data_IF_609769421674
#
_entry.id   IF_609769421674
#
_cell.length_a   1.000
_cell.length_b   1.000
_cell.length_c   1.000
_cell.angle_alpha   90.00
_cell.angle_beta   90.00
_cell.angle_gamma   90.00
#
_symmetry.space_group_name_H-M   'P 1'
#
loop_
_entity.id
_entity.type
_entity.pdbx_description
1 polymer ?
#
# COMPACT_ATOMS: atom_id res chain seq x y z
N UNK A 1 -0.23 1.62 11.01
CA UNK A 1 0.08 2.26 10.34
C UNK A 1 0.72 3.01 10.50
N UNK A 2 2.41 3.50 10.03
CA UNK A 2 2.80 4.78 9.64
C UNK A 2 2.63 5.53 8.65
N UNK A 3 2.64 6.72 8.91
CA UNK A 3 3.11 7.65 7.79
C UNK A 3 3.83 8.93 8.16
N UNK A 4 4.84 9.61 7.52
CA UNK A 4 5.75 10.70 8.08
C UNK A 4 5.52 12.04 6.72
N UNK A 5 5.67 13.24 7.44
CA UNK A 5 6.20 14.23 6.51
C UNK A 5 7.14 14.66 7.19
N UNK A 6 7.71 16.09 6.53
CA UNK A 6 8.99 16.41 6.39
C UNK A 6 9.04 16.71 7.86
N UNK A 7 7.46 17.42 8.66
CA UNK A 7 7.87 17.52 10.05
C UNK A 7 6.81 16.82 10.99
N UNK A 8 6.14 15.94 10.45
CA UNK A 8 5.40 14.74 11.22
C UNK A 8 5.21 13.53 11.27
N UNK A 9 5.01 12.81 12.29
CA UNK A 9 4.85 11.47 12.29
C UNK A 9 3.19 10.85 12.38
N UNK A 10 2.61 10.31 11.81
CA UNK A 10 1.33 9.64 12.18
C UNK A 10 1.37 8.16 12.62
N UNK A 11 1.04 7.93 13.35
CA UNK A 11 0.97 6.28 13.52
C UNK A 11 -0.71 5.84 13.71
N UNK A 12 -1.20 5.17 12.47
CA UNK A 12 -2.53 4.58 12.41
C UNK A 12 -2.93 3.46 13.27
N UNK A 13 -3.65 3.49 14.11
CA UNK A 13 -3.96 2.12 14.82
C UNK A 13 -5.60 1.55 13.89
N UNK A 14 -5.04 0.93 12.70
CA UNK A 14 -6.14 0.34 11.63
C UNK A 14 -6.92 -0.80 12.64
N UNK A 15 -6.44 -1.17 13.51
CA UNK A 15 -7.17 -2.03 13.96
C UNK A 15 -8.83 -1.38 14.56
N UNK A 16 -8.03 -0.15 15.07
CA UNK A 16 -9.18 0.56 15.75
C UNK A 16 -9.75 1.37 15.07
N UNK A 17 -9.79 1.80 14.08
CA UNK A 17 -9.97 2.64 12.67
C UNK A 17 -10.92 1.95 11.82
N UNK A 18 -10.49 0.81 11.76
CA UNK A 18 -11.12 -0.30 10.62
C UNK A 18 -12.97 -0.65 11.22
N UNK A 19 -12.42 -0.75 12.79
CA UNK A 19 -13.82 -1.31 13.60
C UNK A 19 -14.68 0.30 13.42
N UNK A 20 -14.17 1.11 14.16
CA UNK A 20 -14.85 2.41 14.62
C UNK A 20 -15.49 3.33 13.69
N UNK A 21 -14.62 3.31 12.51
CA UNK A 21 -14.74 4.40 11.15
C UNK A 21 -14.62 3.84 10.15
N UNK A 22 -14.75 2.65 9.12
CA UNK A 22 -13.96 2.26 8.29
C UNK A 22 -14.21 3.09 6.77
N UNK A 23 -15.57 3.91 6.77
CA UNK A 23 -15.41 4.49 5.16
C UNK A 23 -14.72 5.51 5.77
N UNK A 24 -14.53 6.24 6.63
CA UNK A 24 -13.82 7.40 6.55
C UNK A 24 -12.29 7.07 7.27
N UNK A 25 -11.78 5.66 7.31
CA UNK A 25 -10.59 5.32 6.96
C UNK A 25 -10.16 4.99 5.64
N UNK A 26 -11.14 4.36 4.45
CA UNK A 26 -11.15 4.48 3.33
C UNK A 26 -10.66 5.76 2.55
N UNK A 27 -11.91 6.13 3.12
CA UNK A 27 -11.31 7.83 2.16
C UNK A 27 -10.69 8.72 2.68
N UNK A 28 -9.93 8.97 3.33
CA UNK A 28 -8.75 9.08 4.25
C UNK A 28 -7.65 8.67 3.84
N UNK A 29 -7.28 7.39 3.25
CA UNK A 29 -6.23 6.72 2.70
C UNK A 29 -6.50 6.49 1.28
N UNK A 30 -7.94 7.03 0.94
CA UNK A 30 -7.84 7.08 -0.89
C UNK A 30 -7.37 8.34 -1.35
N UNK A 31 -7.85 9.47 -0.44
CA UNK A 31 -6.91 10.55 -0.44
C UNK A 31 -5.27 10.46 -0.60
N UNK A 32 -4.46 10.33 -0.34
CA UNK A 32 -3.17 10.08 0.06
C UNK A 32 -2.95 9.08 -1.01
N UNK A 33 -3.58 7.53 -1.13
CA UNK A 33 -2.83 6.75 -1.26
C UNK A 33 -2.75 6.90 -3.23
N UNK A 34 -4.11 7.38 -3.50
CA UNK A 34 -4.43 7.28 -5.17
C UNK A 34 -4.01 9.05 -5.68
N UNK A 35 -3.94 9.82 -4.55
CA UNK A 35 -3.03 11.05 -5.08
C UNK A 35 -1.82 11.34 -5.85
N UNK A 36 -2.13 11.30 -7.71
CA UNK A 36 -1.08 11.80 -7.83
C UNK A 36 -0.12 12.78 -7.48
N UNK A 37 -0.58 13.39 -6.68
CA UNK A 37 -0.06 15.22 -6.17
C UNK A 37 1.21 15.28 -5.17
N UNK A 38 0.73 13.83 -4.48
CA UNK A 38 1.40 13.42 -2.94
C UNK A 38 2.79 12.00 -3.67
N UNK A 39 4.12 12.87 -3.67
CA UNK A 39 5.04 11.61 -3.66
C UNK A 39 5.15 10.77 -2.63
N UNK A 40 5.27 9.40 -2.62
CA UNK A 40 5.09 8.49 -1.36
C UNK A 40 6.20 7.88 -1.36
N UNK A 41 6.60 7.62 -0.23
CA UNK A 41 8.67 7.01 -0.49
C UNK A 41 7.42 5.67 0.44
N UNK A 42 8.28 4.94 0.20
CA UNK A 42 7.92 2.97 0.88
C UNK A 42 9.51 2.37 0.70
N UNK A 43 9.46 1.15 1.32
CA UNK A 43 10.75 0.47 1.20
C UNK A 43 10.16 -1.01 1.13
N UNK A 44 9.84 -1.68 -0.15
CA UNK A 44 9.33 -2.95 -0.03
C UNK A 44 7.83 -3.08 0.00
N UNK A 45 7.38 -1.53 -0.48
CA UNK A 45 6.18 -1.40 -0.33
C UNK A 45 4.79 -2.24 -0.53
N UNK A 46 5.00 -2.85 -1.70
CA UNK A 46 4.81 -3.83 -2.85
C UNK A 46 4.09 -5.43 -1.76
N UNK A 47 4.60 -5.17 -0.85
CA UNK A 47 4.53 -6.55 0.20
C UNK A 47 3.73 -6.22 1.18
N UNK A 48 3.96 -4.59 1.63
CA UNK A 48 3.22 -4.19 2.77
C UNK A 48 1.32 -4.33 2.24
N UNK A 49 1.31 -3.39 0.76
CA UNK A 49 -0.24 -2.91 0.36
C UNK A 49 -0.65 -4.49 -0.04
N UNK A 50 0.02 -5.19 -0.36
CA UNK A 50 -0.71 -6.95 -0.49
C UNK A 50 -1.55 -6.95 0.92
N UNK A 51 -0.69 -7.17 1.70
CA UNK A 51 -0.77 -7.48 2.84
C UNK A 51 -1.95 -7.11 3.87
N UNK A 52 -2.05 -5.42 3.26
CA UNK A 52 -3.20 -4.36 4.03
C UNK A 52 -4.53 -4.78 3.11
N UNK A 53 -4.32 -5.00 1.64
CA UNK A 53 -5.29 -4.99 0.83
C UNK A 53 -6.20 -6.80 1.10
N UNK A 54 -5.21 -7.35 1.65
CA UNK A 54 -5.82 -9.22 1.98
C UNK A 54 -6.55 -8.90 3.81
N UNK A 55 -6.24 -8.28 4.59
CA UNK A 55 -6.05 -8.25 5.87
C UNK A 55 -7.97 -6.78 5.70
N UNK A 56 -7.64 -6.22 5.02
CA UNK A 56 -8.87 -5.03 5.25
C UNK A 56 -9.57 -4.73 3.80
N UNK A 57 -9.46 -6.18 3.31
CA UNK A 57 -10.33 -6.35 1.99
C UNK A 57 -11.97 -5.51 1.33
N UNK A 58 -12.42 -5.07 2.65
CA UNK A 58 -13.43 -4.05 2.66
C UNK A 58 -12.87 -2.81 1.77
N UNK A 59 -11.71 -2.71 2.24
CA UNK A 59 -10.77 -0.92 1.59
C UNK A 59 -10.05 -0.94 0.73
N UNK A 60 -11.30 0.11 -0.15
CA UNK A 60 -10.65 0.24 -1.75
C UNK A 60 -9.12 1.22 -1.51
N UNK A 61 -8.99 1.75 -0.29
CA UNK A 61 -8.07 2.48 -0.27
C UNK A 61 -6.39 1.32 -0.80
N UNK A 62 -6.55 0.75 -0.39
CA UNK A 62 -5.57 -0.50 -0.80
C UNK A 62 -5.12 -1.23 -2.00
N UNK A 63 -6.19 -0.93 -2.88
CA UNK A 63 -6.24 -1.45 -4.50
C UNK A 63 -5.79 -0.73 -4.90
N UNK A 64 -5.16 0.55 -4.98
CA UNK A 64 -4.38 1.78 -6.08
C UNK A 64 -3.91 2.50 -4.89
N UNK A 65 -2.35 2.54 -5.94
CA UNK A 65 -1.76 4.15 -5.14
C UNK A 65 -1.32 4.01 -6.78
N UNK A 66 -0.79 5.85 -6.74
CA UNK A 66 -0.08 6.40 -7.71
C UNK A 66 1.04 6.98 -6.99
N UNK A 67 2.43 7.78 -7.43
CA UNK A 67 3.17 8.68 -7.31
C UNK A 67 4.37 7.84 -6.07
N UNK A 68 4.30 6.70 -6.19
CA UNK A 68 5.56 5.68 -5.25
C UNK A 68 6.82 5.52 -5.90
N UNK A 69 7.25 6.22 -4.76
CA UNK A 69 8.84 5.64 -4.97
C UNK A 69 9.18 4.55 -4.13
N UNK A 70 9.96 3.41 -4.61
CA UNK A 70 10.24 2.56 -3.31
C UNK A 70 11.66 2.62 -3.48
N UNK A 71 11.95 2.91 -2.27
CA UNK A 71 13.45 3.40 -1.87
C UNK A 71 14.62 1.70 -2.19
N UNK A 72 13.65 0.57 -1.70
CA UNK A 72 14.67 -0.57 -1.90
C UNK A 72 14.96 -0.61 -3.47
N UNK A 73 14.13 0.02 -4.20
CA UNK A 73 13.97 -0.19 -6.03
C UNK A 73 15.24 0.78 -6.03
N UNK A 74 15.26 2.11 -5.69
CA UNK A 74 15.92 2.92 -6.27
C UNK A 74 17.59 2.39 -5.91
N UNK A 75 18.09 1.86 -4.81
CA UNK A 75 19.11 1.60 -4.08
C UNK A 75 19.65 0.28 -4.99
N UNK A 76 18.33 -0.63 -5.05
CA UNK A 76 19.24 -2.09 -5.34
C UNK A 76 19.90 -3.22 -4.36
N UNK A 77 19.94 -2.34 -3.00
CA UNK A 77 20.15 -2.71 -2.06
C UNK A 77 19.17 -3.87 -1.42
N UNK A 78 19.60 -5.60 -1.42
CA UNK A 78 19.13 -6.69 -1.11
C UNK A 78 19.68 -7.37 0.16
N UNK A 79 20.91 -6.23 1.08
CA UNK A 79 21.26 -6.88 2.35
C UNK A 79 20.78 -5.73 3.08
N UNK A 80 20.82 -6.34 4.07
CA UNK A 80 20.33 -5.29 5.60
C UNK A 80 18.98 -4.75 5.76
N UNK A 81 18.29 -4.97 4.75
CA UNK A 81 16.43 -4.02 4.54
C UNK A 81 16.94 -2.59 5.19
N UNK A 82 15.78 -1.67 5.92
CA UNK A 82 15.41 -0.26 6.05
C UNK A 82 16.85 0.10 6.77
N UNK A 83 17.25 -0.61 7.71
CA UNK A 83 18.21 -0.40 8.50
C UNK A 83 19.72 -0.48 8.26
N UNK A 84 19.89 -1.13 7.54
CA UNK A 84 21.32 -1.50 7.07
C UNK A 84 21.34 -0.33 5.60
N UNK A 85 20.19 0.12 5.00
CA UNK A 85 20.46 1.19 4.18
C UNK A 85 20.74 2.63 5.18
N UNK A 86 20.07 2.63 5.82
CA UNK A 86 20.10 3.74 6.66
C UNK A 86 21.39 3.63 7.39
N UNK A 87 21.82 3.28 7.64
CA UNK A 87 23.46 2.68 7.84
C UNK A 87 24.07 3.57 6.78
N UNK A 88 24.53 2.64 5.90
CA UNK A 88 25.01 3.29 4.28
C UNK A 88 24.97 4.57 4.12
N UNK A 89 23.55 5.28 4.11
CA UNK A 89 23.17 6.61 3.74
C UNK A 89 23.40 7.51 4.79
N UNK A 90 23.15 7.04 6.21
CA UNK A 90 23.10 8.39 6.91
C UNK A 90 24.17 7.97 8.19
N UNK A 91 25.14 6.63 7.88
CA UNK A 91 25.60 6.95 9.09
C UNK A 91 25.58 5.76 10.43
N UNK A 92 24.16 6.16 10.20
CA UNK A 92 23.75 5.15 11.58
C UNK A 92 22.52 4.02 10.57
N UNK A 93 22.20 3.19 11.53
CA UNK A 93 21.11 2.09 11.53
C UNK A 93 19.99 2.49 12.23
N UNK A 94 18.58 1.98 11.72
CA UNK A 94 17.74 1.80 12.56
C UNK A 94 17.49 0.50 14.07
N UNK A 95 17.36 1.13 14.86
CA UNK A 95 17.18 -0.10 16.01
C UNK A 95 16.05 -1.45 15.35
N UNK A 96 16.39 -2.38 15.55
CA UNK A 96 15.95 -3.69 15.24
C UNK A 96 14.55 -4.48 16.43
N UNK A 97 15.24 -3.98 17.80
CA UNK A 97 14.41 -5.12 18.81
C UNK A 97 12.76 -4.73 18.79
N UNK A 98 12.18 -3.77 18.02
CA UNK A 98 10.89 -3.73 18.32
C UNK A 98 10.04 -4.98 17.15
N UNK A 99 10.86 -4.66 16.52
CA UNK A 99 10.01 -5.57 14.85
C UNK A 99 9.50 -6.65 15.04
N UNK A 100 9.80 -7.35 16.01
CA UNK A 100 8.84 -8.55 16.69
C UNK A 100 8.28 -8.66 18.00
N UNK A 101 7.59 -7.53 17.69
CA UNK A 101 6.87 -6.81 19.20
C UNK A 101 5.25 -7.22 19.08
N UNK A 102 4.43 -7.60 19.90
CA UNK A 102 2.82 -7.74 19.81
C UNK A 102 2.53 -6.22 19.26
N UNK A 103 2.16 -6.46 18.34
CA UNK A 103 1.70 -5.14 17.54
C UNK A 103 0.01 -4.87 18.00
N UNK A 104 -0.30 -6.10 17.85
CA UNK A 104 -1.83 -6.06 18.17
C UNK A 104 -2.03 -5.49 19.82
N UNK A 105 -1.05 -5.29 20.94
CA UNK A 105 -1.57 -4.76 22.50
C UNK A 105 -2.22 -3.32 22.53
N UNK A 106 -2.63 -2.97 23.51
CA UNK A 106 -3.02 -1.74 23.38
C UNK A 106 -3.26 -1.12 25.03
N UNK A 107 -3.16 -0.21 25.37
CA UNK A 107 -2.13 0.57 24.43
C UNK A 107 -0.30 0.26 23.71
N UNK A 108 -0.25 0.71 22.56
CA UNK A 108 1.31 0.87 22.24
C UNK A 108 1.98 1.15 22.88
N UNK A 109 3.42 0.37 23.51
CA UNK A 109 4.26 0.68 24.22
C UNK A 109 4.78 2.25 23.47
N UNK A 110 5.91 2.91 24.54
CA UNK A 110 6.21 3.99 23.70
C UNK A 110 7.81 3.97 23.01
N UNK A 111 7.88 2.64 23.22
CA UNK A 111 8.87 2.11 22.28
C UNK A 111 8.60 1.61 20.87
N UNK A 112 7.78 1.11 21.30
CA UNK A 112 7.11 0.68 19.92
C UNK A 112 6.55 2.36 18.96
N UNK A 113 5.86 3.21 19.78
CA UNK A 113 5.55 4.17 18.73
C UNK A 113 7.02 5.16 17.99
N UNK A 114 7.86 4.72 19.07
CA UNK A 114 9.27 5.56 18.55
C UNK A 114 9.66 4.79 17.20
N UNK A 115 10.05 3.30 17.47
CA UNK A 115 10.15 2.60 16.40
C UNK A 115 9.39 2.50 15.45
N UNK A 116 7.75 2.70 15.36
CA UNK A 116 7.52 2.72 14.28
C UNK A 116 7.01 4.07 13.30
N UNK A 117 7.29 5.27 14.28
CA UNK A 117 7.50 6.35 13.87
C UNK A 117 9.11 6.47 12.43
N UNK A 118 10.58 6.18 13.68
CA UNK A 118 11.47 6.25 13.25
C UNK A 118 11.26 5.51 11.23
N UNK A 119 10.93 4.51 11.43
CA UNK A 119 10.52 3.43 10.14
C UNK A 119 10.10 4.15 8.57
N UNK A 120 9.11 5.00 9.58
CA UNK A 120 8.77 5.85 8.65
C UNK A 120 9.46 7.89 7.85
N UNK A 121 9.96 7.68 9.04
CA UNK A 121 10.51 9.01 8.94
C UNK A 121 11.85 8.99 8.48
N UNK A 122 12.92 7.79 8.46
CA UNK A 122 14.15 7.75 7.75
C UNK A 122 14.24 7.54 6.50
N UNK A 123 12.66 7.34 5.73
CA UNK A 123 12.47 7.72 4.39
C UNK A 123 12.89 8.64 3.38
N UNK A 124 12.33 9.38 4.47
CA UNK A 124 12.05 10.88 4.13
C UNK A 124 13.97 11.24 4.00
N UNK A 125 14.44 11.27 5.11
CA UNK A 125 16.12 11.25 5.23
C UNK A 125 16.87 10.61 4.44
N UNK A 126 16.48 9.56 3.82
CA UNK A 126 17.05 8.63 3.05
C UNK A 126 17.20 9.64 1.64
N UNK A 127 15.46 10.06 1.05
CA UNK A 127 15.10 10.70 0.01
C UNK A 127 15.94 11.96 -0.33
N UNK A 128 15.91 12.34 0.62
CA UNK A 128 16.92 14.36 0.89
C UNK A 128 18.24 13.62 0.99
N UNK A 129 18.41 12.86 1.11
CA UNK A 129 20.06 12.75 0.59
C UNK A 129 20.17 12.06 -1.10
N UNK A 130 19.45 11.29 -1.43
CA UNK A 130 19.19 10.98 -2.81
C UNK A 130 19.74 12.36 -3.82
N UNK A 131 18.10 13.20 -3.57
CA UNK A 131 17.90 14.52 -4.32
C UNK A 131 18.87 15.38 -3.59
N UNK A 132 19.42 15.50 -2.83
CA UNK A 132 20.33 16.16 -2.60
C UNK A 132 22.05 15.94 -3.55
N UNK A 133 22.25 14.56 -3.53
CA UNK A 133 23.34 14.74 -4.49
C UNK A 133 22.92 14.57 -6.20
N UNK A 134 21.79 14.94 -6.63
CA UNK A 134 21.27 15.91 -8.03
C UNK A 134 21.56 17.25 -7.90
N UNK A 135 21.31 17.69 -6.91
CA UNK A 135 21.39 19.04 -7.32
C UNK A 135 23.03 19.80 -7.14
N UNK A 136 23.68 19.11 -6.10
CA UNK A 136 24.98 19.35 -5.94
C UNK A 136 26.03 19.14 -6.93
N UNK A 137 25.77 18.86 -8.19
CA UNK A 137 26.64 18.13 -9.45
C UNK A 137 27.21 19.29 -10.16
N UNK A 138 28.36 19.80 -9.29
CA UNK A 138 29.78 20.66 -9.62
C UNK A 138 30.62 20.10 -8.66
N UNK A 139 30.69 19.29 -8.91
CA UNK A 139 32.76 18.66 -8.78
C UNK A 139 32.35 17.40 -8.64
N UNK A 140 33.05 16.54 -9.58
CA UNK A 140 34.14 15.30 -8.83
C UNK A 140 33.76 14.26 -8.39
N UNK A 141 32.81 13.62 -7.85
CA UNK A 141 32.54 12.26 -7.59
C UNK A 141 31.29 11.47 -8.23
N UNK A 142 31.92 10.31 -9.34
CA UNK A 142 31.58 9.61 -10.02
C UNK A 142 30.54 8.53 -9.26
N UNK A 143 29.80 9.19 -8.36
CA UNK A 143 28.80 8.00 -8.11
C UNK A 143 27.79 8.15 -9.32
N UNK A 144 27.25 7.49 -9.69
CA UNK A 144 26.16 7.31 -10.95
C UNK A 144 25.07 8.42 -10.14
N UNK A 145 25.21 9.66 -11.07
CA UNK A 145 23.18 10.03 -10.62
C UNK A 145 22.50 9.15 -10.54
N UNK A 146 22.13 8.77 -9.80
CA UNK A 146 20.93 7.88 -9.05
C UNK A 146 19.68 9.10 -10.09
N UNK A 147 18.92 8.05 -10.82
CA UNK A 147 17.61 8.80 -11.54
C UNK A 147 16.42 8.17 -10.89
N UNK A 148 16.09 8.51 -9.81
CA UNK A 148 15.01 8.11 -8.91
C UNK A 148 13.33 8.06 -9.28
N UNK A 149 13.28 9.44 -10.53
CA UNK A 149 12.19 9.84 -11.32
C UNK A 149 11.68 8.80 -11.91
N UNK A 150 13.07 7.79 -12.41
CA UNK A 150 12.29 6.64 -13.59
C UNK A 150 11.72 5.27 -12.59
N UNK A 151 12.24 5.34 -11.19
CA UNK A 151 11.71 4.15 -10.37
C UNK A 151 10.02 4.96 -9.83
N UNK A 152 9.55 5.72 -10.08
CA UNK A 152 8.07 6.21 -9.57
C UNK A 152 6.96 5.51 -10.84
N UNK A 153 6.14 4.69 -9.98
CA UNK A 153 5.53 3.83 -9.99
C UNK A 153 3.79 4.35 -9.51
N UNK A 154 3.11 3.81 -10.48
CA UNK A 154 1.30 3.88 -9.98
C UNK A 154 1.09 2.18 -9.95
N UNK A 155 0.05 1.59 -9.46
CA UNK A 155 -0.26 0.60 -9.65
C UNK A 155 -2.18 0.25 -9.35
N UNK A 156 -2.57 -0.29 -9.90
CA UNK A 156 -4.07 -0.25 -9.59
C UNK A 156 -4.65 -2.42 -9.87
N UNK A 157 -5.58 -2.07 -8.82
CA UNK A 157 -5.44 -4.31 -8.59
C UNK A 157 -7.10 -3.92 -9.65
N UNK A 158 -7.06 -4.57 -10.73
CA UNK A 158 -8.37 -4.73 -11.33
C UNK A 158 -9.51 -6.00 -11.21
N UNK A 159 -8.86 -6.70 -9.97
CA UNK A 159 -9.36 -7.72 -9.36
C UNK A 159 -10.87 -8.11 -9.11
N UNK A 160 -11.31 -6.67 -8.57
CA UNK A 160 -12.82 -5.99 -8.74
C UNK A 160 -13.59 -5.97 -9.43
N UNK A 161 -13.00 -5.71 -10.59
CA UNK A 161 -13.85 -4.96 -12.04
C UNK A 161 -14.19 -6.24 -12.52
N UNK A 162 -13.21 -7.17 -12.91
CA UNK A 162 -13.50 -9.16 -12.96
C UNK A 162 -15.21 -9.35 -12.50
N UNK A 163 -15.12 -9.17 -10.86
CA UNK A 163 -16.33 -9.76 -10.29
C UNK A 163 -17.87 -8.99 -10.22
N UNK A 164 -17.72 -7.58 -10.99
CA UNK A 164 -18.76 -6.25 -11.18
C UNK A 164 -19.10 -7.18 -12.82
N UNK A 165 -18.21 -7.21 -13.96
CA UNK A 165 -18.38 -8.11 -15.06
C UNK A 165 -19.21 -9.33 -15.06
N UNK A 166 -19.12 -10.10 -14.38
CA UNK A 166 -19.31 -11.89 -13.89
C UNK A 166 -20.60 -10.99 -13.32
N UNK A 167 -20.99 -10.27 -12.33
CA UNK A 167 -22.41 -10.57 -11.89
C UNK A 167 -23.62 -9.55 -13.02
N UNK A 168 -22.89 -9.11 -13.86
CA UNK A 168 -23.67 -7.92 -14.95
C UNK A 168 -24.20 -9.21 -15.99
N UNK A 169 -23.45 -10.23 -16.38
CA UNK A 169 -23.67 -11.17 -17.24
C UNK A 169 -25.02 -11.68 -17.04
N UNK A 170 -24.89 -12.50 -15.63
CA UNK A 170 -25.44 -13.43 -14.98
C UNK A 170 -27.02 -12.60 -15.04
N UNK A 171 -27.48 -11.66 -15.34
CA UNK A 171 -28.78 -10.96 -15.00
C UNK A 171 -29.54 -11.03 -16.20
N UNK A 172 -29.15 -11.25 -17.64
CA UNK A 172 -30.18 -10.94 -19.25
C UNK A 172 -30.55 -12.21 -19.53
N UNK A 173 -30.77 -13.55 -18.31
CA UNK A 173 -31.13 -14.41 -18.90
C UNK A 173 -32.59 -14.81 -17.89
N UNK A 174 -33.19 -14.40 -17.63
CA UNK A 174 -34.64 -14.84 -17.79
C UNK A 174 -36.13 -14.08 -18.29
N UNK A 175 -36.25 -14.20 -19.30
CA UNK A 175 -38.09 -14.01 -19.59
C UNK A 175 -38.49 -14.93 -20.51
N UNK A 176 -39.40 -15.98 -20.30
CA UNK A 176 -40.27 -16.59 -20.83
C UNK A 176 -40.96 -16.13 -22.72
N UNK A 177 -41.62 -17.09 -23.00
CA UNK A 177 -43.03 -17.23 -22.85
C UNK A 177 -43.02 -18.88 -23.05
N UNK A 178 -44.63 -19.11 -23.23
CA UNK A 178 -45.60 -20.26 -23.34
C UNK A 178 -45.47 -20.77 -24.67
N UNK A 179 -46.12 -21.99 -24.82
CA UNK A 179 -47.49 -22.35 -25.48
C UNK A 179 -47.73 -23.69 -25.07
N UNK A 180 -49.14 -24.44 -24.59
CA UNK A 180 -50.36 -24.63 -25.24
C UNK A 180 -50.37 -25.95 -25.77
N UNK A 181 -50.75 -26.96 -25.22
CA UNK A 181 -51.52 -27.87 -25.30
C UNK A 181 -51.67 -29.30 -26.33
N UNK A 182 -52.01 -30.52 -26.10
CA UNK A 182 -53.15 -31.02 -26.04
C UNK A 182 -52.93 -32.97 -25.72
N UNK A 183 -53.72 -33.59 -25.28
CA UNK A 183 -54.24 -34.56 -24.60
C UNK A 183 -54.03 -35.12 -25.32
N UNK A 184 -54.24 -37.08 -24.82
CA UNK A 184 -54.80 -37.80 -25.12
C UNK A 184 -54.81 -39.15 -23.81
N UNK A 185 -56.22 -39.40 -23.78
CA UNK A 185 -56.43 -40.73 -22.67
C UNK A 185 -56.47 -41.79 -23.67
N UNK A 186 -56.35 -42.84 -22.38
CA UNK A 186 -56.45 -44.08 -22.88
C UNK A 186 -56.91 -45.12 -21.22
N UNK A 187 -57.69 -46.08 -21.26
CA UNK A 187 -58.49 -46.32 -19.70
C UNK A 187 -57.69 -48.22 -19.68
N UNK A 188 -57.89 -48.35 -18.82
CA UNK A 188 -57.98 -49.48 -18.15
C UNK A 188 -56.63 -51.18 -18.41
N UNK A 189 -56.41 -50.96 -16.85
CA UNK A 189 -57.10 -52.03 -16.04
C UNK A 189 -56.55 -52.35 -14.82
#
# INVERSE_FOLDING_TARGET
MQIASDNKVYILDLIKLYEDAPDVLDDCLTRILHSPRVLKLGYNFQCDVKQLAQSYGQLQCFNHYDMLLDIQNVFKEPRGGLSGLAKKILGTGLNKTRRNSNWEQRPLTQLQLEYAALDAAVLIHIFRHVRGYTQSAGDQDKRSKIEWKSHIVSHIDNSKMSKKEAKRGKAKTDKVPQSVEIKELTEQT
#
